data_IF_253804628862
#
_entry.id   IF_253804628862
#
_cell.length_a   1.000
_cell.length_b   1.000
_cell.length_c   1.000
_cell.angle_alpha   90.00
_cell.angle_beta   90.00
_cell.angle_gamma   90.00
#
_symmetry.space_group_name_H-M   'P 1'
#
loop_
_entity.id
_entity.type
_entity.pdbx_description
1 polymer ?
#
# COMPACT_ATOMS: atom_id res chain seq x y z
N UNK A 1 3.37 -2.98 18.24
CA UNK A 1 2.19 -3.55 18.43
C UNK A 1 1.73 -4.85 17.81
N UNK A 2 1.23 -6.03 18.25
CA UNK A 2 0.36 -6.94 17.94
C UNK A 2 -0.61 -6.68 16.54
N UNK A 3 -0.48 -7.66 15.79
CA UNK A 3 -0.95 -7.49 14.58
C UNK A 3 -2.40 -7.44 14.21
N UNK A 4 -3.02 -6.66 13.47
CA UNK A 4 -4.70 -7.28 13.68
C UNK A 4 -5.16 -7.57 12.22
N UNK A 5 -6.29 -8.05 12.80
CA UNK A 5 -6.88 -8.97 11.44
C UNK A 5 -8.11 -7.77 11.34
N UNK A 6 -8.68 -7.28 9.84
CA UNK A 6 -9.69 -6.98 9.21
C UNK A 6 -10.35 -7.97 8.01
N UNK A 7 -11.71 -7.68 8.13
CA UNK A 7 -12.40 -8.72 7.62
C UNK A 7 -13.17 -7.26 6.44
N UNK A 8 -13.20 -8.12 5.06
CA UNK A 8 -14.24 -7.55 4.44
C UNK A 8 -15.58 -8.38 4.04
N UNK A 9 -16.00 -8.14 3.24
CA UNK A 9 -16.83 -8.71 2.22
C UNK A 9 -16.22 -10.03 1.47
N UNK A 10 -15.03 -9.95 0.80
CA UNK A 10 -14.70 -11.02 0.43
C UNK A 10 -13.40 -11.91 0.75
N UNK A 11 -12.56 -10.74 1.81
CA UNK A 11 -11.23 -11.68 1.93
C UNK A 11 -11.04 -11.09 3.94
N UNK A 12 -10.13 -11.58 3.85
CA UNK A 12 -9.40 -11.63 5.28
C UNK A 12 -8.13 -11.21 5.05
N UNK A 13 -7.88 -9.96 5.91
CA UNK A 13 -6.83 -9.01 5.63
C UNK A 13 -5.77 -9.63 6.83
N UNK A 14 -4.89 -10.53 7.09
CA UNK A 14 -3.87 -10.42 8.62
C UNK A 14 -2.52 -10.26 7.72
N UNK A 15 -1.57 -10.18 9.22
CA UNK A 15 -0.28 -10.33 9.09
C UNK A 15 0.25 -12.04 8.24
N UNK A 16 0.64 -11.74 7.42
CA UNK A 16 1.23 -13.06 6.67
C UNK A 16 2.47 -13.47 7.65
N UNK A 17 2.74 -14.61 8.21
CA UNK A 17 3.48 -15.43 8.85
C UNK A 17 4.35 -16.29 8.26
N UNK A 18 5.00 -17.21 8.73
CA UNK A 18 5.62 -18.57 8.36
C UNK A 18 5.24 -19.75 7.58
N UNK A 19 3.83 -19.91 7.84
CA UNK A 19 2.68 -20.27 7.30
C UNK A 19 2.32 -19.84 5.49
N UNK A 20 3.01 -18.81 5.37
CA UNK A 20 1.99 -18.21 4.36
C UNK A 20 3.57 -17.74 3.31
N UNK A 21 5.28 -18.33 3.31
CA UNK A 21 6.24 -17.92 3.07
C UNK A 21 6.01 -18.68 1.40
N UNK A 22 5.56 -19.79 1.38
CA UNK A 22 5.29 -20.37 0.15
C UNK A 22 4.65 -19.86 -1.05
N UNK A 23 3.79 -19.12 -0.51
CA UNK A 23 2.42 -18.73 -0.83
C UNK A 23 2.85 -17.13 -1.76
N UNK A 24 3.93 -16.71 -0.37
CA UNK A 24 4.37 -14.96 -1.01
C UNK A 24 5.56 -15.36 -1.88
N UNK A 25 6.40 -16.53 -1.63
CA UNK A 25 7.29 -16.79 -2.52
C UNK A 25 6.38 -16.68 -4.16
N UNK A 26 6.11 -18.00 -3.88
CA UNK A 26 5.11 -18.10 -5.55
C UNK A 26 4.59 -17.00 -6.38
N UNK A 27 3.92 -16.42 -5.26
CA UNK A 27 3.18 -15.07 -5.98
C UNK A 27 4.39 -14.49 -6.30
N UNK A 28 5.60 -13.75 -5.83
CA UNK A 28 6.98 -12.98 -6.14
C UNK A 28 7.35 -13.66 -7.05
N UNK A 29 7.24 -14.57 -7.73
CA UNK A 29 7.98 -15.48 -9.19
C UNK A 29 7.10 -14.42 -10.52
N UNK A 30 6.35 -14.10 -9.98
CA UNK A 30 5.41 -13.01 -11.23
C UNK A 30 6.49 -12.29 -11.69
N UNK A 31 6.71 -12.00 -13.53
CA UNK A 31 7.93 -11.01 -13.61
C UNK A 31 6.94 -9.54 -13.48
N UNK A 32 5.50 -9.50 -13.66
CA UNK A 32 5.35 -8.17 -13.11
C UNK A 32 5.54 -7.59 -11.65
N UNK A 33 5.25 -8.20 -11.03
CA UNK A 33 5.06 -8.07 -9.61
C UNK A 33 6.71 -7.42 -8.89
N UNK A 34 7.77 -8.62 -9.87
CA UNK A 34 9.26 -8.39 -10.00
C UNK A 34 9.52 -6.90 -10.41
N UNK A 35 8.85 -6.62 -11.98
CA UNK A 35 8.95 -5.30 -12.75
C UNK A 35 8.50 -4.22 -11.54
N UNK A 36 7.65 -4.14 -11.11
CA UNK A 36 6.20 -3.00 -10.67
C UNK A 36 6.78 -2.65 -9.49
N UNK A 37 7.51 -3.27 -8.56
CA UNK A 37 7.12 -3.03 -6.98
C UNK A 37 8.90 -3.74 -6.65
N UNK A 38 9.51 -2.66 -5.39
CA UNK A 38 10.81 -2.96 -5.46
C UNK A 38 11.71 -4.46 -4.42
N UNK A 39 10.74 -5.47 -4.53
CA UNK A 39 11.37 -6.50 -4.23
C UNK A 39 12.84 -6.60 -4.94
N UNK A 40 13.47 -7.77 -4.40
CA UNK A 40 14.35 -8.42 -5.00
C UNK A 40 14.30 -8.93 -6.33
N UNK A 41 14.82 -8.92 -7.17
CA UNK A 41 14.38 -10.14 -8.69
C UNK A 41 16.27 -10.43 -9.28
N UNK A 42 16.84 -11.83 -9.29
CA UNK A 42 15.60 -12.61 -9.00
C UNK A 42 14.62 -12.39 -7.29
N UNK A 43 13.68 -13.07 -7.12
CA UNK A 43 13.08 -13.20 -5.73
C UNK A 43 13.39 -14.67 -5.36
N UNK A 44 13.97 -14.73 -4.29
CA UNK A 44 14.87 -16.13 -3.82
C UNK A 44 13.64 -16.67 -2.55
N UNK A 45 13.83 -17.86 -1.82
CA UNK A 45 13.12 -18.37 -1.11
C UNK A 45 13.48 -17.31 0.38
N UNK A 46 14.71 -17.19 0.61
CA UNK A 46 14.97 -16.81 1.69
C UNK A 46 14.55 -15.29 1.36
N UNK A 47 14.13 -14.22 0.55
CA UNK A 47 13.83 -13.03 0.78
C UNK A 47 12.20 -13.39 0.71
N UNK A 48 11.44 -14.28 0.54
CA UNK A 48 10.06 -14.74 1.12
C UNK A 48 10.09 -15.01 2.92
N UNK A 49 11.13 -15.78 3.23
CA UNK A 49 11.03 -16.20 4.64
C UNK A 49 11.55 -14.47 5.28
N UNK A 50 12.85 -14.06 4.89
CA UNK A 50 13.05 -12.54 5.52
C UNK A 50 11.83 -11.68 5.80
N UNK A 51 10.87 -11.80 4.77
CA UNK A 51 9.64 -10.78 4.99
C UNK A 51 8.65 -11.46 5.62
N UNK A 52 7.98 -12.61 5.96
CA UNK A 52 7.43 -13.01 6.45
C UNK A 52 7.69 -13.37 7.89
N UNK A 53 9.34 -13.64 8.06
CA UNK A 53 9.65 -14.01 9.62
C UNK A 53 10.27 -13.06 10.27
N UNK A 54 10.70 -12.18 9.91
CA UNK A 54 11.30 -10.86 10.01
C UNK A 54 11.02 -9.71 9.94
N UNK A 55 10.96 -9.18 8.82
CA UNK A 55 10.11 -7.62 8.42
C UNK A 55 8.66 -7.78 8.38
N UNK A 56 7.80 -8.24 7.89
CA UNK A 56 6.34 -8.22 8.98
C UNK A 56 6.03 -8.17 10.46
N UNK A 57 6.65 -9.25 10.68
CA UNK A 57 6.57 -9.20 12.79
C UNK A 57 7.64 -7.60 12.99
N UNK A 58 8.83 -7.45 12.81
CA UNK A 58 9.59 -6.13 13.34
C UNK A 58 8.79 -4.74 12.50
N UNK A 59 7.73 -4.62 11.45
CA UNK A 59 7.31 -3.54 11.13
C UNK A 59 6.30 -3.47 12.08
N UNK A 60 5.44 -4.40 12.75
CA UNK A 60 4.22 -4.19 13.20
C UNK A 60 4.53 -4.06 14.62
N UNK A 61 5.68 -4.51 15.15
CA UNK A 61 6.51 -4.48 16.51
C UNK A 61 7.04 -3.24 17.04
N UNK A 62 7.69 -2.44 16.18
CA UNK A 62 8.11 -1.36 16.01
C UNK A 62 6.98 0.08 15.51
N UNK A 63 6.20 -0.52 14.71
CA UNK A 63 4.82 0.65 14.07
C UNK A 63 5.86 1.10 12.94
N UNK A 64 6.44 0.92 11.96
CA UNK A 64 7.45 1.69 11.02
C UNK A 64 6.60 0.93 9.73
N UNK A 65 5.90 -0.31 9.60
CA UNK A 65 4.96 -0.53 8.73
C UNK A 65 4.42 -1.84 9.13
N UNK A 66 2.80 -1.74 8.34
CA UNK A 66 2.20 -2.71 8.90
C UNK A 66 1.43 -3.26 7.93
N UNK A 67 1.67 -4.19 7.38
CA UNK A 67 1.49 -5.13 6.28
C UNK A 67 0.57 -6.36 6.63
N UNK A 68 -0.47 -6.21 5.64
CA UNK A 68 -1.68 -7.27 5.87
C UNK A 68 -1.45 -8.15 4.14
N UNK A 69 -1.46 -9.67 4.63
CA UNK A 69 -1.90 -10.63 3.17
C UNK A 69 -3.34 -10.29 3.36
N UNK A 70 -3.39 -10.45 1.68
CA UNK A 70 -5.37 -10.59 1.04
C UNK A 70 -5.40 -12.26 1.05
N UNK A 71 -6.09 -12.55 1.66
CA UNK A 71 -6.53 -14.05 1.74
C UNK A 71 -8.01 -14.21 1.77
N UNK A 72 -8.40 -14.93 0.56
CA UNK A 72 -9.47 -15.82 0.19
C UNK A 72 -10.23 -16.42 1.02
N UNK A 73 -11.23 -16.87 1.86
CA UNK A 73 -12.34 -17.11 2.57
C UNK A 73 -11.59 -18.90 2.30
N UNK A 74 -11.35 -19.33 1.06
CA UNK A 74 -10.49 -20.45 0.82
C UNK A 74 -8.93 -20.81 1.34
N UNK A 75 -8.94 -19.45 2.43
CA UNK A 75 -7.01 -19.45 2.34
C UNK A 75 -6.07 -18.98 1.39
N UNK A 76 -6.54 -19.09 0.31
CA UNK A 76 -5.97 -18.25 -1.11
C UNK A 76 -5.00 -17.18 -0.76
N UNK A 77 -4.08 -16.57 -0.76
CA UNK A 77 -3.13 -15.37 -0.96
C UNK A 77 -3.45 -14.51 -2.33
N UNK A 78 -4.48 -13.74 -2.30
CA UNK A 78 -4.69 -12.98 -3.33
C UNK A 78 -3.74 -11.65 -3.26
N UNK A 79 -2.97 -11.53 -2.82
CA UNK A 79 -2.18 -10.33 -2.70
C UNK A 79 -1.41 -10.04 -1.33
N UNK A 80 -0.80 -8.82 -1.60
CA UNK A 80 -0.29 -8.05 -0.46
C UNK A 80 -0.56 -6.68 0.01
N UNK A 81 -0.49 -5.78 0.73
CA UNK A 81 -1.08 -4.12 1.08
C UNK A 81 -0.15 -4.03 2.19
N UNK A 82 0.37 -2.81 2.08
CA UNK A 82 1.09 -2.23 3.51
C UNK A 82 1.01 -0.91 3.82
N UNK A 83 0.97 -0.12 4.97
CA UNK A 83 1.27 0.93 5.30
C UNK A 83 2.80 1.07 5.96
N UNK A 84 3.40 1.85 5.33
CA UNK A 84 4.81 1.90 5.66
C UNK A 84 4.70 3.41 6.36
N UNK A 85 4.98 4.13 7.32
CA UNK A 85 5.00 5.23 8.29
C UNK A 85 6.46 6.24 7.52
N UNK A 86 5.93 6.73 6.77
CA UNK A 86 6.88 8.42 6.33
C UNK A 86 7.26 9.33 7.36
N UNK A 87 6.38 9.75 7.83
CA UNK A 87 6.52 10.74 8.97
C UNK A 87 5.23 10.76 9.90
N UNK A 88 5.12 11.89 11.17
CA UNK A 88 4.78 11.52 11.89
C UNK A 88 3.09 11.96 11.43
N UNK A 89 1.95 11.07 11.53
CA UNK A 89 0.68 11.41 11.04
C UNK A 89 0.24 11.26 9.34
N UNK A 90 1.59 10.77 8.58
CA UNK A 90 1.48 10.04 7.49
C UNK A 90 2.22 9.02 7.27
N UNK A 91 1.52 7.98 6.36
CA UNK A 91 1.96 6.37 5.72
C UNK A 91 1.85 6.25 3.95
N UNK A 92 2.70 5.49 3.30
CA UNK A 92 2.58 5.18 2.03
C UNK A 92 1.74 4.14 2.34
N UNK A 93 0.46 3.83 1.06
CA UNK A 93 0.31 2.57 1.15
C UNK A 93 0.55 2.06 -0.15
N UNK A 94 1.27 0.95 0.16
CA UNK A 94 1.79 -0.19 -1.24
C UNK A 94 1.43 -1.53 -1.22
N UNK A 95 0.76 -1.90 -2.48
CA UNK A 95 0.26 -3.43 -3.14
C UNK A 95 0.75 -3.99 -3.88
N UNK A 96 0.73 -5.35 -4.07
CA UNK A 96 0.79 -6.01 -5.29
C UNK A 96 -0.55 -6.95 -5.57
N UNK A 97 -0.92 -7.35 -6.40
CA UNK A 97 -1.59 -8.60 -6.35
C UNK A 97 -1.56 -9.69 -6.95
N UNK A 98 -1.20 -10.97 -6.27
CA UNK A 98 -1.16 -12.33 -7.29
C UNK A 98 -1.77 -12.33 -8.54
N UNK A 99 -1.02 -12.53 -9.20
CA UNK A 99 -1.62 -12.76 -10.66
C UNK A 99 -3.12 -13.28 -11.38
N UNK A 100 -2.96 -14.27 -10.93
CA UNK A 100 -4.90 -14.89 -11.10
C UNK A 100 -5.71 -14.28 -10.09
N UNK A 101 -5.69 -13.29 -9.65
CA UNK A 101 -6.58 -12.52 -8.64
C UNK A 101 -6.67 -11.17 -8.96
N UNK A 102 -5.97 -10.90 -10.34
CA UNK A 102 -6.01 -9.40 -10.87
C UNK A 102 -7.29 -9.45 -11.03
N UNK A 103 -7.64 -8.33 -11.70
CA UNK A 103 -8.77 -8.06 -12.10
C UNK A 103 -10.42 -7.90 -11.38
N UNK A 104 -10.29 -8.29 -10.22
CA UNK A 104 -11.54 -8.81 -9.50
C UNK A 104 -11.78 -8.01 -8.51
N UNK A 105 -11.32 -6.60 -8.33
CA UNK A 105 -11.12 -5.37 -7.27
C UNK A 105 -11.05 -5.63 -6.10
N UNK A 106 -10.16 -7.30 -5.37
CA UNK A 106 -9.81 -7.40 -4.10
C UNK A 106 -8.94 -6.27 -3.50
N UNK A 107 -7.54 -5.77 -4.67
CA UNK A 107 -6.80 -5.14 -3.76
C UNK A 107 -7.51 -3.47 -3.57
N UNK A 108 -8.43 -3.13 -4.54
CA UNK A 108 -9.35 -2.16 -4.05
C UNK A 108 -9.87 -1.84 -2.96
N UNK A 109 -10.77 -3.10 -2.81
CA UNK A 109 -11.51 -3.18 -1.25
C UNK A 109 -10.45 -3.54 0.02
N UNK A 110 -9.39 -4.26 -0.16
CA UNK A 110 -8.53 -4.20 0.79
C UNK A 110 -7.55 -2.57 1.20
N UNK A 111 -7.90 -1.80 0.06
CA UNK A 111 -7.14 -0.78 0.19
C UNK A 111 -8.27 -0.01 1.19
N UNK A 112 -9.56 0.19 0.66
CA UNK A 112 -10.42 1.02 1.65
C UNK A 112 -10.67 0.48 2.90
N UNK A 113 -10.33 -0.57 3.80
CA UNK A 113 -10.49 -1.53 4.80
C UNK A 113 -8.74 -0.84 5.49
N UNK A 114 -7.68 -1.28 4.56
CA UNK A 114 -6.71 -0.86 5.63
C UNK A 114 -6.89 1.11 6.27
N UNK A 115 -7.12 2.00 4.74
CA UNK A 115 -7.06 2.91 4.35
C UNK A 115 -8.06 3.11 5.93
N UNK A 116 -9.36 3.51 5.79
CA UNK A 116 -10.25 2.99 6.92
C UNK A 116 -9.30 3.13 8.47
N UNK A 117 -8.96 1.55 8.25
CA UNK A 117 -7.88 1.30 10.03
C UNK A 117 -6.90 2.19 9.96
N UNK A 118 -6.09 2.48 9.22
CA UNK A 118 -5.15 3.73 9.40
C UNK A 118 -5.63 4.34 9.89
N UNK A 119 -6.59 5.44 9.46
CA UNK A 119 -7.32 6.66 9.75
C UNK A 119 -7.77 6.60 11.22
N UNK A 120 -8.44 5.68 11.48
CA UNK A 120 -9.26 5.22 12.86
C UNK A 120 -8.33 4.80 14.01
N UNK A 121 -7.71 3.95 13.53
CA UNK A 121 -6.48 3.08 14.80
C UNK A 121 -5.54 4.01 14.79
N UNK A 122 -4.73 4.66 14.22
CA UNK A 122 -3.53 4.41 13.31
C UNK A 122 -2.65 5.75 13.78
N UNK A 123 -4.06 6.79 14.10
CA UNK A 123 -3.78 8.55 14.02
C UNK A 123 -3.02 9.05 12.91
N UNK A 124 -3.13 8.32 11.66
CA UNK A 124 -2.95 8.66 10.26
C UNK A 124 -3.48 9.41 9.80
N UNK A 125 -3.20 11.06 9.11
CA UNK A 125 -4.61 12.03 8.85
C UNK A 125 -4.07 12.20 7.36
N UNK A 126 -3.09 11.14 6.54
CA UNK A 126 -2.35 11.28 5.02
C UNK A 126 -2.13 10.17 4.55
N UNK A 127 -2.54 9.23 3.77
CA UNK A 127 -2.08 8.26 3.28
C UNK A 127 -1.35 8.94 1.70
N UNK A 128 -0.26 8.52 1.51
CA UNK A 128 -0.02 8.42 0.23
C UNK A 128 0.11 7.59 -0.61
N UNK A 129 0.06 7.22 -2.01
CA UNK A 129 -0.17 6.42 -2.96
C UNK A 129 1.31 6.72 -3.94
N UNK A 130 2.36 5.80 -4.49
CA UNK A 130 3.15 6.12 -4.95
C UNK A 130 3.63 5.13 -5.95
N UNK A 131 3.68 5.30 -7.61
CA UNK A 131 3.89 4.20 -8.42
C UNK A 131 4.82 4.91 -9.66
N UNK A 132 5.73 4.01 -10.35
CA UNK A 132 6.28 4.55 -11.14
C UNK A 132 5.54 4.94 -12.11
N UNK A 133 5.48 6.10 -13.02
CA UNK A 133 5.06 6.32 -14.19
C UNK A 133 4.89 5.19 -15.15
N UNK A 134 3.43 5.22 -15.84
CA UNK A 134 3.05 4.11 -16.59
C UNK A 134 2.43 3.10 -15.71
N UNK A 135 2.66 2.80 -14.58
CA UNK A 135 1.88 1.49 -13.48
C UNK A 135 0.34 1.89 -13.63
N UNK A 136 -0.22 1.64 -14.74
CA UNK A 136 -1.43 2.68 -15.04
C UNK A 136 -2.49 1.58 -14.44
N UNK A 137 -2.44 -0.02 -14.19
CA UNK A 137 -2.89 -0.83 -12.99
C UNK A 137 -2.91 -0.25 -12.25
N UNK A 138 -1.88 -0.21 -11.15
CA UNK A 138 -2.07 0.76 -9.56
C UNK A 138 -2.74 1.55 -9.88
N UNK A 139 -2.07 2.63 -10.73
CA UNK A 139 -2.92 4.17 -10.43
C UNK A 139 -4.50 3.97 -11.04
N UNK A 140 -4.92 2.80 -11.53
CA UNK A 140 -6.36 2.83 -11.52
C UNK A 140 -6.96 1.68 -9.85
N UNK A 141 -6.25 1.13 -9.31
CA UNK A 141 -6.56 0.91 -7.93
C UNK A 141 -6.60 1.81 -6.74
N UNK A 142 -5.55 2.76 -7.09
CA UNK A 142 -5.34 4.35 -6.28
C UNK A 142 -6.73 4.87 -6.69
N UNK A 143 -6.92 5.23 -7.59
CA UNK A 143 -8.19 6.49 -8.10
C UNK A 143 -9.53 5.52 -7.35
N UNK A 144 -9.55 4.06 -7.73
CA UNK A 144 -10.98 3.18 -7.40
C UNK A 144 -10.71 3.36 -5.89
N UNK A 145 -9.65 3.81 -5.20
CA UNK A 145 -9.73 3.37 -3.61
C UNK A 145 -9.81 5.18 -2.60
N UNK A 146 -10.22 6.09 -3.86
CA UNK A 146 -10.92 7.25 -3.70
C UNK A 146 -8.84 8.39 -3.36
N UNK A 147 -7.78 7.44 -3.85
CA UNK A 147 -6.64 8.59 -3.52
C UNK A 147 -7.03 10.04 -4.93
N UNK A 148 -6.56 11.19 -4.30
CA UNK A 148 -6.41 11.50 -5.22
C UNK A 148 -5.32 12.08 -6.11
N UNK A 149 -4.99 12.14 -7.60
CA UNK A 149 -3.57 12.60 -7.52
C UNK A 149 -3.05 14.04 -7.85
N UNK A 150 -1.76 14.25 -7.18
CA UNK A 150 -1.39 14.95 -7.00
C UNK A 150 -0.22 15.62 -8.09
N UNK A 151 0.55 14.66 -8.44
CA UNK A 151 1.70 14.96 -9.60
C UNK A 151 2.20 13.93 -10.21
N UNK A 152 3.55 14.52 -10.79
CA UNK A 152 4.88 13.54 -11.07
C UNK A 152 6.20 13.98 -10.30
N UNK A 153 7.10 13.33 -9.73
CA UNK A 153 7.52 13.61 -9.30
C UNK A 153 9.26 13.04 -10.13
N UNK A 154 10.05 14.02 -10.69
CA UNK A 154 11.00 13.71 -11.22
C UNK A 154 12.12 12.55 -10.93
N UNK A 155 12.29 11.65 -11.59
CA UNK A 155 13.54 10.58 -10.86
C UNK A 155 13.16 10.60 -9.26
N UNK A 156 11.95 10.23 -8.89
CA UNK A 156 11.80 10.17 -7.47
C UNK A 156 11.80 8.36 -7.15
N UNK A 157 11.51 7.59 -8.14
CA UNK A 157 11.75 6.10 -7.35
C UNK A 157 12.75 5.36 -8.37
N UNK A 158 13.98 4.88 -7.01
CA UNK A 158 14.96 4.18 -7.36
C UNK A 158 14.21 2.58 -7.25
N UNK A 159 14.78 1.89 -8.64
CA UNK A 159 14.11 0.45 -8.75
C UNK A 159 15.09 -0.16 -9.58
N UNK A 160 15.86 -1.16 -9.28
CA UNK A 160 16.92 -1.69 -9.73
C UNK A 160 18.28 -1.35 -10.70
N UNK A 161 18.71 -0.15 -9.64
CA UNK A 161 19.74 0.49 -10.59
C UNK A 161 19.37 1.79 -11.63
N UNK A 162 17.62 2.16 -11.61
CA UNK A 162 17.48 2.85 -12.08
C UNK A 162 16.55 3.99 -11.72
N UNK A 163 16.71 5.35 -12.13
CA UNK A 163 15.72 6.05 -11.55
C UNK A 163 14.58 6.18 -12.45
N UNK A 164 13.80 6.98 -11.73
CA UNK A 164 12.18 7.06 -12.50
C UNK A 164 11.14 8.10 -12.21
N UNK A 165 10.64 8.60 -13.20
CA UNK A 165 9.51 9.59 -12.24
C UNK A 165 8.27 8.49 -11.83
N UNK A 166 7.63 9.15 -10.63
CA UNK A 166 6.92 8.58 -9.56
C UNK A 166 5.38 9.73 -9.70
N UNK A 167 4.24 8.85 -9.99
CA UNK A 167 3.03 9.24 -9.83
C UNK A 167 2.78 9.36 -8.21
N UNK A 168 2.09 10.59 -7.69
CA UNK A 168 2.31 10.52 -6.30
C UNK A 168 0.53 11.19 -6.33
N UNK A 169 -0.26 10.53 -5.17
CA UNK A 169 -1.70 10.72 -4.97
C UNK A 169 -1.87 10.42 -3.66
N UNK A 170 -2.62 11.15 -2.65
CA UNK A 170 -3.19 11.30 -1.69
C UNK A 170 -4.24 10.85 -1.37
N UNK A 171 -4.78 10.25 -0.06
CA UNK A 171 -6.18 9.93 0.49
C UNK A 171 -6.22 10.73 1.75
N UNK A 172 -7.20 11.18 2.29
CA UNK A 172 -7.79 12.21 3.28
C UNK A 172 -8.49 11.18 4.26
N UNK A 173 -8.80 11.18 5.58
CA UNK A 173 -10.08 11.33 6.47
C UNK A 173 -11.55 11.18 5.81
N UNK A 174 -11.28 13.06 5.24
CA UNK A 174 -12.73 13.64 4.71
C UNK A 174 -12.44 12.81 3.35
N UNK A 175 -11.87 12.49 3.10
CA UNK A 175 -12.35 11.68 1.41
C UNK A 175 -13.57 10.43 1.44
N UNK A 176 -12.78 9.66 2.81
CA UNK A 176 -13.90 8.51 3.46
C UNK A 176 -15.07 8.99 4.24
N UNK A 177 -15.06 10.04 4.55
CA UNK A 177 -15.90 10.88 5.46
C UNK A 177 -15.88 10.23 6.90
N UNK A 178 -15.08 10.19 6.98
CA UNK A 178 -14.11 10.15 8.45
C UNK A 178 -13.56 11.04 9.49
N UNK A 179 -13.85 11.53 10.70
CA UNK A 179 -13.03 12.47 11.06
C UNK A 179 -11.43 12.70 10.99
N UNK A 180 -10.89 13.98 10.94
CA UNK A 180 -9.38 14.14 11.32
C UNK A 180 -8.59 14.30 12.77
N UNK A 181 -7.83 14.11 13.15
CA UNK A 181 -7.31 14.41 13.91
C UNK A 181 -6.43 16.18 13.81
N UNK A 182 -6.50 15.85 12.52
CA UNK A 182 -5.31 17.47 12.29
C UNK A 182 -6.18 17.73 10.70
N UNK A 183 -7.03 18.84 11.09
CA UNK A 183 -8.12 19.13 9.99
C UNK A 183 -7.40 20.01 9.04
N UNK A 184 -7.54 19.21 7.97
CA UNK A 184 -6.83 20.35 6.61
C UNK A 184 -7.60 21.37 5.88
N UNK A 185 -6.71 22.40 6.14
CA UNK A 185 -6.91 23.90 5.72
C UNK A 185 -6.00 23.85 4.03
N UNK A 186 -6.96 23.32 3.33
CA UNK A 186 -6.42 23.57 1.87
C UNK A 186 -6.31 25.10 1.64
N UNK A 187 -4.51 25.28 0.32
CA UNK A 187 -4.39 26.46 0.31
C UNK A 187 -5.16 27.29 -0.46
N UNK A 188 -5.61 28.02 -0.17
CA UNK A 188 -6.01 29.50 -0.49
C UNK A 188 -5.38 29.85 -2.29
N UNK A 189 -5.93 30.06 -2.87
CA UNK A 189 -5.60 30.38 -4.24
C UNK A 189 -5.26 31.82 -3.86
N UNK A 190 -4.09 32.50 -4.05
CA UNK A 190 -3.65 33.79 -4.03
C UNK A 190 -4.06 34.78 -4.54
N UNK A 191 -4.97 35.55 -4.53
CA UNK A 191 -5.41 36.57 -4.84
C UNK A 191 -4.46 37.18 -5.59
N UNK A 192 -4.79 37.66 -7.14
CA UNK A 192 -3.68 38.11 -7.81
C UNK A 192 -3.46 39.72 -6.72
N UNK A 193 -1.62 40.13 -6.57
CA UNK A 193 -1.65 41.25 -6.48
C UNK A 193 -2.47 42.38 -6.69
N UNK A 194 -3.03 42.88 -5.81
CA UNK A 194 -3.77 44.41 -6.28
C UNK A 194 -3.03 44.96 -6.91
N UNK A 195 -3.84 45.66 -8.13
CA UNK A 195 -2.93 46.13 -8.99
C UNK A 195 -3.07 47.99 -8.52
#
# INVERSE_FOLDING_TARGET
>A
MEPVTLTTERLVLRAPGPQDTDAVYTACQDPDIQRWTTIPSPYLPEHARGFTEQMVPDGWANGSMFTFGLFLPAGDLAGMIGVTMISLGAGELGFWAAKEFRGRGYTTEASLAVARWAFTERAIDRLEWRAEAGHTASRAVALRAGFTMEGTLRSAVGNKGVRRDCWIGSLLPSDLALPSTAPYLPARDQEPPAA
#
